data_IF_627547773695
#
_entry.id   IF_627547773695
#
_cell.length_a   1.000
_cell.length_b   1.000
_cell.length_c   1.000
_cell.angle_alpha   90.00
_cell.angle_beta   90.00
_cell.angle_gamma   90.00
#
_symmetry.space_group_name_H-M   'P 1'
#
loop_
_entity.id
_entity.type
_entity.pdbx_description
1 polymer ?
#
# COMPACT_ATOMS: atom_id res chain seq x y z
N UNK A 1 -8.64 -9.05 19.01
CA UNK A 1 -8.56 -8.68 17.23
C UNK A 1 -8.66 -7.74 16.83
N UNK A 2 -7.87 -6.72 16.42
CA UNK A 2 -8.62 -5.94 15.47
C UNK A 2 -9.36 -6.83 14.57
N UNK A 3 -10.88 -6.17 13.59
CA UNK A 3 -11.68 -6.81 12.98
C UNK A 3 -11.03 -7.08 11.36
N UNK A 4 -10.50 -8.01 10.68
CA UNK A 4 -9.99 -8.32 9.03
C UNK A 4 -8.49 -8.06 9.45
N UNK A 5 -7.63 -7.73 10.41
CA UNK A 5 -5.97 -7.98 10.23
C UNK A 5 -6.07 -9.12 11.51
N UNK A 6 -5.32 -9.81 10.69
CA UNK A 6 -4.89 -10.78 11.68
C UNK A 6 -2.75 -10.22 11.60
N UNK A 7 -2.34 -10.25 13.21
CA UNK A 7 -1.02 -10.64 13.37
C UNK A 7 -0.41 -11.74 14.18
N UNK A 8 0.41 -12.17 13.84
CA UNK A 8 1.57 -13.25 14.46
C UNK A 8 2.52 -12.74 14.19
N UNK A 9 3.02 -13.23 15.71
CA UNK A 9 4.81 -13.16 15.50
C UNK A 9 5.66 -14.52 15.88
N UNK A 10 6.30 -15.31 14.82
CA UNK A 10 7.39 -16.19 14.79
C UNK A 10 8.53 -16.13 14.35
N UNK A 11 9.56 -16.60 15.04
CA UNK A 11 10.67 -16.91 14.15
C UNK A 11 11.31 -15.20 14.19
N UNK A 12 10.92 -14.08 14.90
CA UNK A 12 11.51 -13.11 14.51
C UNK A 12 10.56 -12.31 13.50
N UNK A 13 9.27 -12.81 12.76
CA UNK A 13 8.93 -12.33 11.50
C UNK A 13 7.53 -11.72 11.95
N UNK A 14 7.20 -10.86 12.06
CA UNK A 14 5.43 -10.19 12.45
C UNK A 14 4.91 -10.52 10.67
N UNK A 15 4.03 -11.34 10.82
CA UNK A 15 3.27 -11.80 9.92
C UNK A 15 1.75 -10.17 9.88
N UNK A 16 1.18 -9.67 9.29
CA UNK A 16 0.76 -8.81 9.32
C UNK A 16 -0.85 -9.36 7.80
N UNK A 17 -1.51 -9.98 8.18
CA UNK A 17 -2.71 -10.60 7.34
C UNK A 17 -3.95 -9.80 6.97
N UNK A 18 -3.78 -9.25 5.60
CA UNK A 18 -5.43 -9.01 5.79
C UNK A 18 -6.58 -9.60 5.21
N UNK A 19 -7.51 -9.85 6.18
CA UNK A 19 -8.07 -10.82 6.48
C UNK A 19 -9.49 -10.89 6.25
N UNK A 20 -10.29 -9.78 4.96
CA UNK A 20 -11.15 -9.57 5.00
C UNK A 20 -11.50 -9.71 3.28
N UNK A 21 -11.64 -11.66 3.03
CA UNK A 21 -11.70 -11.82 1.21
C UNK A 21 -12.99 -11.72 0.49
N UNK A 22 -13.77 -11.43 1.48
CA UNK A 22 -14.93 -11.63 0.82
C UNK A 22 -15.29 -10.18 0.42
N UNK A 23 -14.65 -8.83 0.91
CA UNK A 23 -14.76 -8.17 0.34
C UNK A 23 -13.24 -7.63 -0.22
N UNK A 24 -12.64 -8.65 -1.20
CA UNK A 24 -11.42 -8.34 -1.34
C UNK A 24 -10.14 -7.79 -0.59
N UNK A 25 -10.20 -8.05 0.36
CA UNK A 25 -9.66 -6.63 1.44
C UNK A 25 -9.45 -5.51 1.09
N UNK A 26 -10.31 -5.00 1.01
CA UNK A 26 -10.80 -3.44 1.14
C UNK A 26 -10.25 -2.90 2.42
N UNK A 27 -9.69 -1.90 2.73
CA UNK A 27 -8.88 -1.53 3.63
C UNK A 27 -9.99 -0.52 4.27
N UNK A 28 -10.37 -0.87 5.83
CA UNK A 28 -11.37 0.05 6.34
C UNK A 28 -10.22 0.83 7.42
N UNK A 29 -11.03 2.01 8.07
CA UNK A 29 -10.31 2.76 8.94
C UNK A 29 -9.66 1.73 10.52
N UNK A 30 -10.69 0.54 10.69
CA UNK A 30 -10.30 -0.54 11.69
C UNK A 30 -8.91 -1.49 11.20
N UNK A 31 -8.85 -1.34 9.67
CA UNK A 31 -7.81 -1.80 9.23
C UNK A 31 -6.62 -1.40 9.12
N UNK A 32 -6.55 0.04 8.82
CA UNK A 32 -5.62 0.92 8.86
C UNK A 32 -5.12 1.05 10.04
N UNK A 33 -5.95 1.54 11.37
CA UNK A 33 -5.88 1.16 12.45
C UNK A 33 -4.70 0.36 13.19
N UNK A 34 -5.25 -1.13 12.88
CA UNK A 34 -4.08 -2.03 13.04
C UNK A 34 -3.22 -2.68 12.64
N UNK A 35 -2.98 -2.23 11.45
CA UNK A 35 -1.81 -2.02 10.11
C UNK A 35 -0.99 -1.05 11.24
N UNK A 36 -1.45 -0.24 11.16
CA UNK A 36 -0.62 1.12 11.87
C UNK A 36 0.20 0.74 12.96
N UNK A 37 -0.62 -0.25 14.39
CA UNK A 37 -0.52 -0.40 15.13
C UNK A 37 0.42 -1.65 15.64
N UNK A 38 0.40 -2.30 14.76
CA UNK A 38 1.49 -3.98 13.93
C UNK A 38 2.87 -2.94 13.28
N UNK A 39 2.82 -2.05 12.77
CA UNK A 39 3.99 -1.23 12.47
C UNK A 39 4.67 -0.64 13.64
N UNK A 40 3.70 0.04 14.23
CA UNK A 40 4.10 0.81 15.45
C UNK A 40 4.90 -0.36 17.15
N UNK A 41 4.24 -1.42 17.08
CA UNK A 41 4.75 -2.59 18.03
C UNK A 41 6.17 -3.22 16.89
N UNK A 42 6.18 -3.41 15.74
CA UNK A 42 7.52 -4.14 14.98
C UNK A 42 8.53 -2.77 16.14
N UNK A 43 8.43 -1.39 15.34
CA UNK A 43 9.54 -0.98 16.30
C UNK A 43 10.13 -0.83 17.55
N UNK A 44 8.94 -1.04 18.44
CA UNK A 44 9.24 -0.99 20.07
C UNK A 44 9.39 -2.14 20.44
N UNK A 45 9.16 -3.30 19.95
CA UNK A 45 9.24 -4.88 20.04
C UNK A 45 10.93 -5.37 19.48
N UNK A 46 11.96 -5.36 20.15
CA UNK A 46 13.13 -6.16 19.78
C UNK A 46 13.09 -7.78 19.18
N UNK A 47 12.26 -8.70 19.67
CA UNK A 47 11.49 -9.60 18.74
C UNK A 47 11.54 -9.71 17.68
N UNK A 48 10.59 -8.42 17.15
CA UNK A 48 10.93 -8.02 15.83
C UNK A 48 11.91 -7.77 15.35
N UNK A 49 11.75 -8.68 14.43
CA UNK A 49 13.19 -8.46 13.25
C UNK A 49 12.70 -7.94 12.19
N UNK A 50 11.36 -8.54 11.00
CA UNK A 50 11.12 -8.41 9.99
C UNK A 50 9.61 -7.97 9.95
N UNK A 51 8.86 -7.54 9.25
CA UNK A 51 7.18 -7.34 9.31
C UNK A 51 7.24 -7.93 7.86
N UNK A 52 6.26 -8.94 7.61
CA UNK A 52 5.30 -9.66 6.51
C UNK A 52 4.07 -8.86 6.25
N UNK A 53 4.05 -8.77 5.33
CA UNK A 53 2.67 -8.15 5.08
C UNK A 53 1.94 -9.06 3.71
N UNK A 54 0.94 -10.03 3.80
CA UNK A 54 -0.01 -10.66 3.02
C UNK A 54 -1.25 -10.15 3.30
N UNK A 55 -2.24 -11.14 1.69
CA UNK A 55 -3.49 -10.96 1.92
C UNK A 55 -4.43 -12.36 2.00
N UNK A 56 -5.20 -12.44 2.79
CA UNK A 56 -6.66 -13.96 2.26
C UNK A 56 -6.98 -13.85 1.10
N UNK A 57 -7.46 -14.79 0.57
CA UNK A 57 -8.42 -14.91 -0.63
C UNK A 57 -7.31 -14.97 -1.93
N UNK A 58 -8.22 -14.33 -3.04
CA UNK A 58 -7.37 -14.22 -4.25
C UNK A 58 -6.50 -13.00 -4.72
N UNK A 59 -7.30 -11.70 -3.85
CA UNK A 59 -6.86 -10.36 -3.98
C UNK A 59 -5.95 -9.85 -2.86
N UNK A 60 -4.80 -9.21 -2.67
CA UNK A 60 -3.90 -8.76 -1.78
C UNK A 60 -4.95 -7.69 -1.61
N UNK A 61 -5.35 -6.46 -2.23
CA UNK A 61 -6.67 -5.61 -1.34
C UNK A 61 -7.09 -4.69 -2.77
N UNK A 62 -8.31 -4.45 -2.76
CA UNK A 62 -8.75 -3.98 -3.40
C UNK A 62 -8.51 -1.83 -3.19
N UNK A 63 -7.76 -1.69 -2.29
CA UNK A 63 -7.44 -0.78 -1.83
C UNK A 63 -8.34 -0.29 -0.98
N UNK A 64 -8.70 1.40 -0.80
CA UNK A 64 -9.75 1.98 0.25
C UNK A 64 -11.07 1.05 0.07
N UNK A 65 -12.25 1.01 1.51
CA UNK A 65 -13.29 0.88 1.59
C UNK A 65 -13.85 1.80 0.86
N UNK A 66 -14.86 1.99 0.31
CA UNK A 66 -15.73 3.24 -0.47
C UNK A 66 -16.34 3.90 0.51
N UNK A 67 -16.95 2.80 1.59
CA UNK A 67 -18.50 3.16 2.56
C UNK A 67 -17.23 3.88 3.29
N UNK A 68 -16.40 3.99 3.91
CA UNK A 68 -15.55 4.62 5.22
C UNK A 68 -15.25 5.49 4.47
N UNK A 69 -14.27 5.74 2.65
CA UNK A 69 -14.12 6.63 2.46
C UNK A 69 -14.53 8.04 1.49
N UNK A 70 -16.24 7.69 1.76
CA UNK A 70 -17.51 8.48 1.64
C UNK A 70 -17.84 9.14 2.27
N UNK A 71 -17.57 8.29 3.66
CA UNK A 71 -18.04 9.03 4.79
C UNK A 71 -16.84 9.94 5.42
N UNK A 72 -15.42 10.27 4.89
CA UNK A 72 -14.67 11.26 5.71
C UNK A 72 -14.54 12.83 4.35
N UNK A 73 -15.26 12.22 3.15
CA UNK A 73 -15.31 13.14 2.07
C UNK A 73 -16.72 13.94 2.28
N UNK A 74 -17.46 13.49 3.54
CA UNK A 74 -18.13 14.32 3.75
C UNK A 74 -18.34 14.80 4.96
N UNK A 75 -16.86 14.98 5.62
CA UNK A 75 -16.93 15.85 6.37
C UNK A 75 -16.85 15.35 7.99
N UNK A 76 -17.40 14.29 8.25
CA UNK A 76 -17.64 13.09 9.42
C UNK A 76 -16.81 13.00 10.38
N UNK A 77 -15.51 13.08 9.67
CA UNK A 77 -14.24 12.92 10.30
C UNK A 77 -13.25 13.96 10.70
N UNK A 78 -12.92 14.28 12.00
CA UNK A 78 -12.45 15.67 12.06
C UNK A 78 -11.19 15.39 12.60
N UNK A 79 -10.16 13.95 12.94
CA UNK A 79 -9.07 13.12 13.22
C UNK A 79 -8.10 13.23 12.08
N UNK A 80 -6.89 12.81 12.41
CA UNK A 80 -6.12 12.33 11.79
C UNK A 80 -6.01 11.31 11.20
N UNK A 81 -6.67 10.86 9.62
CA UNK A 81 -6.83 9.53 8.94
C UNK A 81 -5.67 8.58 9.55
N UNK A 82 -6.21 7.60 9.92
CA UNK A 82 -5.57 6.51 10.34
C UNK A 82 -5.03 5.68 9.18
N UNK A 83 -5.16 5.66 7.38
CA UNK A 83 -5.02 5.51 6.23
C UNK A 83 -3.60 6.81 6.38
N UNK A 84 -3.36 7.64 6.78
CA UNK A 84 -2.32 8.89 6.85
C UNK A 84 -1.14 8.61 7.85
N UNK A 85 -2.17 7.97 9.29
CA UNK A 85 -0.74 7.17 10.43
C UNK A 85 -0.39 6.04 9.16
N UNK A 86 -0.81 5.07 8.62
CA UNK A 86 -0.09 4.04 8.34
C UNK A 86 0.89 4.07 7.31
N UNK A 87 0.35 5.44 6.63
CA UNK A 87 1.09 5.59 4.92
C UNK A 87 2.65 6.21 5.84
N UNK A 88 2.74 6.74 6.82
CA UNK A 88 3.72 7.51 7.50
C UNK A 88 4.44 6.46 8.14
N UNK A 89 3.99 5.75 8.51
CA UNK A 89 4.62 4.47 9.26
C UNK A 89 5.57 3.64 8.53
N UNK A 90 5.00 3.39 7.35
CA UNK A 90 5.57 3.31 6.32
C UNK A 90 6.71 3.53 5.71
N UNK A 91 6.58 5.08 5.68
CA UNK A 91 7.58 5.81 5.66
C UNK A 91 8.51 5.90 6.44
N UNK A 92 8.67 5.98 7.52
CA UNK A 92 9.31 6.33 9.25
C UNK A 92 9.85 4.63 8.85
N UNK A 93 9.56 3.65 8.50
CA UNK A 93 9.61 1.97 9.33
C UNK A 93 10.96 2.14 8.96
N UNK A 94 11.90 1.38 10.02
CA UNK A 94 13.03 1.02 10.17
C UNK A 94 13.28 -0.33 9.93
N UNK A 95 12.40 -1.41 10.22
CA UNK A 95 13.11 -2.68 10.24
C UNK A 95 12.50 -3.31 8.82
N UNK A 96 13.12 -4.06 8.16
CA UNK A 96 12.55 -4.80 6.88
C UNK A 96 11.27 -4.87 6.88
N UNK A 97 11.02 -4.62 5.86
CA UNK A 97 9.44 -4.48 5.17
C UNK A 97 9.26 -5.96 3.97
N UNK A 98 8.92 -6.93 4.06
CA UNK A 98 8.43 -7.71 2.84
C UNK A 98 7.23 -7.81 2.78
N UNK A 99 6.34 -7.90 1.44
CA UNK A 99 5.32 -7.99 0.64
C UNK A 99 5.35 -9.22 -0.18
N UNK A 100 4.01 -10.35 0.25
CA UNK A 100 3.93 -11.65 -0.78
C UNK A 100 2.15 -10.96 -1.22
N UNK A 101 2.03 -10.29 -2.48
CA UNK A 101 0.87 -10.16 -3.21
C UNK A 101 0.62 -10.96 -4.14
N UNK A 102 -0.91 -11.33 -3.98
CA UNK A 102 -1.56 -11.99 -5.24
C UNK A 102 -2.52 -10.74 -5.37
N UNK A 103 -2.87 -11.92 -6.56
CA UNK A 103 -4.11 -10.75 -7.35
C UNK A 103 -4.34 -9.62 -7.21
N UNK A 104 -5.33 -8.91 -7.33
CA UNK A 104 -5.10 -7.06 -7.33
C UNK A 104 -4.37 -6.21 -6.25
N UNK A 105 -3.49 -5.37 -6.43
CA UNK A 105 -3.21 -4.75 -5.58
C UNK A 105 -3.34 -3.22 -5.96
N UNK A 106 -4.46 -2.45 -5.47
CA UNK A 106 -5.29 -1.22 -5.45
C UNK A 106 -4.76 -0.13 -4.63
N UNK A 107 -4.53 0.85 -5.63
CA UNK A 107 -4.23 2.21 -4.80
C UNK A 107 -3.01 2.17 -3.33
N UNK A 108 -3.26 2.11 -2.84
CA UNK A 108 -2.51 2.07 -1.43
C UNK A 108 -1.65 0.32 -1.05
N UNK A 109 -2.72 -0.48 -1.56
CA UNK A 109 -1.99 -2.09 -2.31
C UNK A 109 -0.82 -2.14 -2.97
N UNK A 110 -0.56 -0.73 -4.15
CA UNK A 110 0.28 -0.76 -5.29
C UNK A 110 1.33 0.15 -4.04
N UNK A 111 1.29 1.12 -3.62
CA UNK A 111 2.28 2.24 -3.07
C UNK A 111 2.74 1.88 -1.63
N UNK A 112 1.77 1.24 -1.30
CA UNK A 112 2.58 0.45 0.00
C UNK A 112 4.15 0.14 -0.23
N UNK A 113 4.16 -1.11 -2.10
CA UNK A 113 5.02 -1.71 -1.89
C UNK A 113 6.12 -0.95 -2.36
N UNK A 114 6.25 0.01 -2.64
CA UNK A 114 7.24 1.04 -2.72
C UNK A 114 7.76 1.30 -1.14
N UNK A 115 7.26 1.07 -0.43
CA UNK A 115 8.35 1.15 1.02
C UNK A 115 8.94 -0.26 1.37
N UNK A 116 8.02 -1.10 0.79
CA UNK A 116 8.63 -2.68 1.36
C UNK A 116 9.99 -2.85 0.92
N UNK A 117 11.00 -3.68 1.28
CA UNK A 117 12.30 -3.85 0.99
C UNK A 117 12.53 -5.10 0.14
N UNK A 118 11.40 -6.06 0.23
CA UNK A 118 11.54 -6.88 -0.43
C UNK A 118 10.34 -6.96 -0.87
N UNK A 119 9.78 -7.25 -2.08
CA UNK A 119 8.78 -7.40 -2.62
C UNK A 119 8.22 -8.99 -3.49
N UNK A 120 7.39 -9.99 -3.72
CA UNK A 120 7.08 -10.95 -3.85
C UNK A 120 5.59 -10.86 -4.77
N UNK A 121 5.83 -11.45 -5.80
CA UNK A 121 4.36 -11.36 -6.68
C UNK A 121 4.13 -12.58 -7.07
N UNK A 122 2.52 -12.99 -7.24
CA UNK A 122 2.37 -14.61 -7.63
C UNK A 122 2.47 -13.57 -8.99
N UNK A 123 1.84 -14.59 -9.78
CA UNK A 123 2.06 -14.61 -11.36
C UNK A 123 0.69 -13.46 -12.20
N UNK A 124 -0.34 -14.36 -10.95
CA UNK A 124 -1.57 -13.68 -11.10
C UNK A 124 -1.91 -11.94 -10.18
N UNK A 125 -0.75 -11.37 -10.27
CA UNK A 125 -0.66 -10.12 -9.34
C UNK A 125 -0.51 -8.85 -10.53
N UNK A 126 -1.87 -7.92 -10.42
CA UNK A 126 -1.97 -6.94 -10.92
C UNK A 126 -1.87 -5.65 -9.70
N UNK A 127 -0.59 -4.61 -10.32
CA UNK A 127 -0.56 -3.17 -9.29
C UNK A 127 -1.67 -2.22 -9.96
N UNK A 128 -2.47 -1.76 -9.23
CA UNK A 128 -2.88 -0.41 -10.07
C UNK A 128 -2.81 0.61 -9.14
N UNK A 129 -2.77 1.72 -10.11
CA UNK A 129 -3.35 3.34 -8.77
C UNK A 129 -4.17 4.33 -9.90
N UNK A 130 -5.75 3.92 -9.54
CA UNK A 130 -6.19 4.23 -10.30
C UNK A 130 -6.86 5.94 -9.55
N UNK A 131 -5.62 6.56 -8.89
CA UNK A 131 -6.16 8.09 -8.29
C UNK A 131 -7.12 9.15 -9.34
N UNK A 132 -6.45 9.29 -9.88
CA UNK A 132 -7.04 10.05 -11.51
C UNK A 132 -8.30 9.41 -11.71
N UNK A 133 -8.53 8.75 -12.01
CA UNK A 133 -10.09 8.03 -12.00
C UNK A 133 -10.99 8.31 -10.93
N UNK A 134 -10.59 8.53 -9.71
CA UNK A 134 -11.67 8.74 -8.83
C UNK A 134 -11.04 10.48 -8.69
N UNK A 135 -10.58 11.35 -9.38
CA UNK A 135 -10.08 12.61 -9.20
C UNK A 135 -9.59 13.07 -8.08
N UNK A 136 -8.68 12.05 -8.13
CA UNK A 136 -7.93 11.91 -6.69
C UNK A 136 -6.41 12.28 -7.17
N UNK A 137 -4.74 12.73 -6.55
CA UNK A 137 -3.83 12.93 -6.56
C UNK A 137 -2.93 11.32 -6.12
N UNK A 138 -1.66 10.59 -6.30
CA UNK A 138 -1.05 9.90 -5.84
C UNK A 138 -0.93 10.32 -4.56
N UNK A 139 -0.11 9.30 -3.17
CA UNK A 139 -0.12 9.63 -2.04
C UNK A 139 0.94 8.25 -1.66
N UNK A 140 1.53 8.30 -0.34
CA UNK A 140 2.23 7.41 -0.02
C UNK A 140 3.81 7.71 -0.42
N UNK A 141 4.12 9.05 -0.84
CA UNK A 141 4.84 9.53 -1.70
C UNK A 141 5.38 8.40 -3.38
N UNK A 142 4.19 8.03 -3.19
CA UNK A 142 4.19 7.43 -4.38
C UNK A 142 4.16 7.91 -5.73
N UNK A 143 4.08 9.22 -5.93
CA UNK A 143 4.56 10.51 -7.03
C UNK A 143 5.85 10.86 -7.46
N UNK A 144 6.44 10.62 -6.09
CA UNK A 144 8.33 10.80 -6.01
C UNK A 144 8.79 8.94 -6.59
N UNK A 145 8.31 8.08 -5.57
CA UNK A 145 9.24 6.67 -5.72
C UNK A 145 8.74 5.67 -6.87
N UNK A 146 7.38 5.83 -7.29
CA UNK A 146 7.47 4.92 -8.04
C UNK A 146 7.64 5.49 -9.90
N UNK A 147 7.87 6.98 -10.33
CA UNK A 147 8.48 7.60 -11.47
C UNK A 147 9.92 7.27 -11.52
N UNK A 148 10.68 7.03 -10.20
CA UNK A 148 12.07 6.66 -9.93
C UNK A 148 12.49 5.39 -9.87
N UNK A 149 11.18 4.43 -9.86
CA UNK A 149 11.94 2.74 -9.69
C UNK A 149 11.10 2.26 -11.60
N UNK A 150 10.17 2.72 -12.02
CA UNK A 150 9.85 2.42 -13.49
C UNK A 150 9.63 3.45 -14.49
N UNK A 151 10.28 4.33 -14.34
CA UNK A 151 10.34 5.30 -15.04
C UNK A 151 9.02 6.51 -15.37
N UNK A 152 9.13 7.95 -15.79
CA UNK A 152 8.36 8.83 -15.57
C UNK A 152 6.80 8.25 -16.54
N UNK A 153 6.94 7.44 -17.93
CA UNK A 153 6.33 7.57 -18.79
C UNK A 153 5.15 6.12 -17.90
N UNK A 154 5.97 5.21 -17.64
CA UNK A 154 4.89 3.88 -17.42
C UNK A 154 4.16 4.76 -16.02
N UNK A 155 4.76 5.40 -14.97
CA UNK A 155 4.25 5.91 -13.90
C UNK A 155 3.42 6.71 -14.42
N UNK A 156 3.18 7.32 -14.94
CA UNK A 156 2.29 8.56 -15.45
C UNK A 156 0.99 7.66 -16.19
N UNK A 157 0.93 6.91 -17.12
CA UNK A 157 0.13 5.88 -17.58
C UNK A 157 -0.77 5.17 -16.43
N UNK A 158 0.07 4.57 -15.41
CA UNK A 158 -0.87 4.01 -14.14
C UNK A 158 -1.13 5.00 -13.29
N UNK A 159 -0.69 5.72 -13.27
CA UNK A 159 -1.53 6.78 -12.66
C UNK A 159 -2.55 7.67 -13.39
N UNK A 160 -2.60 8.24 -14.59
CA UNK A 160 -3.46 8.99 -15.29
C UNK A 160 -5.00 8.51 -15.73
N UNK A 161 -3.97 7.00 -16.47
CA UNK A 161 -5.13 6.38 -17.19
C UNK A 161 -5.49 5.44 -16.33
N UNK A 162 -4.77 4.62 -15.18
CA UNK A 162 -5.21 3.30 -14.52
C UNK A 162 -4.83 2.49 -15.16
N UNK A 163 -3.87 2.51 -15.76
CA UNK A 163 -3.22 1.03 -16.61
C UNK A 163 -2.98 0.11 -15.59
N UNK A 164 -2.78 -1.32 -15.30
CA UNK A 164 -2.36 -2.19 -14.84
C UNK A 164 -1.53 -2.17 -15.34
N UNK A 165 -0.45 -2.77 -13.89
CA UNK A 165 0.87 -3.26 -14.45
C UNK A 165 1.00 -4.75 -14.05
N UNK A 166 1.30 -5.94 -14.60
CA UNK A 166 1.11 -7.14 -14.12
C UNK A 166 2.84 -7.72 -13.85
N UNK A 167 2.62 -8.80 -13.18
CA UNK A 167 3.58 -9.24 -12.79
C UNK A 167 5.27 -9.28 -13.22
N UNK A 168 4.91 -9.77 -14.46
CA UNK A 168 6.26 -10.02 -14.86
C UNK A 168 6.89 -8.68 -15.53
N UNK A 169 6.32 -7.56 -15.92
CA UNK A 169 6.57 -6.61 -16.06
C UNK A 169 6.80 -5.36 -14.90
N UNK A 170 6.35 -5.84 -13.81
CA UNK A 170 6.72 -5.14 -12.68
C UNK A 170 7.69 -5.73 -11.71
N UNK A 171 8.23 -6.80 -12.17
CA UNK A 171 9.64 -7.78 -12.15
C UNK A 171 10.88 -7.30 -13.28
N UNK A 172 10.66 -7.30 -14.30
CA UNK A 172 11.40 -6.23 -15.20
C UNK A 172 11.91 -5.08 -15.00
N UNK A 173 10.26 -4.24 -14.03
CA UNK A 173 10.93 -2.38 -14.48
C UNK A 173 11.53 -2.88 -12.16
N UNK A 174 11.80 -3.46 -11.68
CA UNK A 174 12.74 -3.40 -10.20
C UNK A 174 11.37 -3.09 -9.67
N UNK A 175 10.23 -3.33 -9.51
CA UNK A 175 9.21 -3.21 -8.37
C UNK A 175 9.29 -4.36 -7.76
N UNK A 176 9.34 -5.77 -7.99
CA UNK A 176 9.48 -6.69 -7.33
C UNK A 176 10.74 -7.72 -7.15
N UNK A 177 11.31 -8.84 -6.29
CA UNK A 177 12.17 -9.19 -6.57
C UNK A 177 12.00 -10.66 -6.99
N UNK A 178 10.95 -10.82 -7.09
CA UNK A 178 10.31 -12.48 -7.96
C UNK A 178 8.92 -12.73 -8.29
N UNK A 179 8.39 -13.22 -9.21
CA UNK A 179 7.39 -13.68 -9.54
C UNK A 179 7.04 -14.88 -9.04
N UNK A 180 6.34 -15.92 -8.54
CA UNK A 180 6.30 -17.11 -8.56
C UNK A 180 4.94 -17.52 -8.56
N UNK A 181 4.53 -19.15 -8.86
CA UNK A 181 3.49 -19.44 -8.54
C UNK A 181 2.53 -18.85 -7.38
N UNK A 182 0.88 -18.61 -7.49
CA UNK A 182 0.40 -18.30 -6.57
C UNK A 182 0.52 -19.11 -5.31
N UNK A 183 0.33 -20.64 -5.49
CA UNK A 183 0.59 -21.83 -4.49
C UNK A 183 2.18 -21.14 -3.65
N UNK A 184 2.61 -20.94 -4.36
CA UNK A 184 4.28 -20.65 -3.72
C UNK A 184 4.72 -19.36 -3.32
N UNK A 185 3.78 -18.68 -3.11
CA UNK A 185 3.64 -17.21 -2.54
C UNK A 185 4.14 -16.93 -1.13
N UNK A 186 3.27 -17.33 -0.64
CA UNK A 186 3.53 -16.97 0.90
C UNK A 186 4.89 -18.03 1.13
N UNK A 187 4.98 -18.71 1.43
CA UNK A 187 6.18 -19.89 1.79
C UNK A 187 7.30 -19.12 0.82
N UNK A 188 7.62 -18.41 -0.36
CA UNK A 188 8.80 -17.59 -0.75
C UNK A 188 8.78 -16.38 -0.05
N UNK A 189 7.98 -15.62 0.41
CA UNK A 189 8.28 -14.63 0.96
C UNK A 189 8.66 -14.57 2.53
N UNK A 190 7.92 -15.76 3.01
CA UNK A 190 7.91 -16.12 4.47
C UNK A 190 9.35 -16.64 4.71
N UNK A 191 10.33 -17.41 3.35
CA UNK A 191 11.54 -17.70 3.24
C UNK A 191 12.72 -16.86 3.59
N UNK A 192 12.29 -15.70 2.23
CA UNK A 192 12.82 -14.58 1.98
C UNK A 192 13.23 -13.56 4.06
N UNK A 193 12.01 -13.75 4.18
CA UNK A 193 11.52 -12.64 5.78
C UNK A 193 12.51 -13.45 7.24
N UNK A 194 12.29 -14.93 7.21
CA UNK A 194 13.40 -15.55 7.77
C UNK A 194 15.07 -15.76 7.77
N UNK A 195 14.88 -15.57 6.44
CA UNK A 195 16.56 -15.42 5.84
C UNK A 195 16.67 -13.57 6.17
N UNK A 196 16.30 -12.68 6.40
CA UNK A 196 16.54 -11.35 7.06
C UNK A 196 16.28 -11.55 8.82
N UNK A 197 15.87 -12.30 9.17
CA UNK A 197 15.89 -12.57 10.74
C UNK A 197 17.23 -12.99 11.27
N UNK A 198 17.98 -13.43 10.38
CA UNK A 198 19.44 -14.45 11.00
C UNK A 198 20.47 -12.87 10.31
N UNK A 199 19.87 -12.23 10.05
CA UNK A 199 21.16 -10.77 9.64
C UNK A 199 21.46 -10.18 10.51
N UNK A 200 22.48 -9.44 10.69
CA UNK A 200 22.57 -8.59 12.09
C UNK A 200 21.37 -7.08 11.68
N UNK A 201 20.92 -7.03 13.21
CA UNK A 201 19.68 -5.92 12.54
C UNK A 201 20.50 -4.41 12.50
N UNK A 202 21.16 -3.99 13.28
CA UNK A 202 21.99 -2.91 13.05
C UNK A 202 22.16 -2.86 11.84
N UNK A 203 23.28 -3.31 10.97
CA UNK A 203 23.47 -3.52 9.70
C UNK A 203 22.25 -3.16 8.74
N UNK A 204 21.03 -4.08 9.10
CA UNK A 204 20.11 -3.99 8.08
C UNK A 204 19.60 -2.48 7.97
N UNK A 205 19.40 -1.93 9.52
CA UNK A 205 18.74 -0.72 9.53
C UNK A 205 19.49 0.28 9.06
N UNK A 206 20.56 0.09 9.50
CA UNK A 206 21.37 1.50 8.86
C UNK A 206 21.62 1.09 7.46
N UNK A 207 21.79 0.24 6.85
CA UNK A 207 21.53 -0.39 5.13
C UNK A 207 20.03 0.40 4.24
N UNK A 208 19.35 0.00 5.10
CA UNK A 208 17.99 0.40 4.61
C UNK A 208 17.94 2.02 4.88
N UNK A 209 18.64 2.12 5.93
CA UNK A 209 18.40 3.99 6.11
C UNK A 209 19.23 4.72 5.32
N UNK A 210 20.42 4.18 4.58
CA UNK A 210 21.46 4.73 3.33
C UNK A 210 20.57 4.76 2.13
N UNK A 211 19.86 3.71 2.16
CA UNK A 211 19.32 3.71 0.57
C UNK A 211 18.24 4.07 0.87
N UNK A 212 17.69 4.95 1.79
CA UNK A 212 16.32 5.83 1.78
C UNK A 212 16.20 7.45 1.96
N UNK A 213 15.89 8.02 1.35
CA UNK A 213 15.77 9.71 1.87
C UNK A 213 14.93 10.14 2.95
N UNK A 214 14.99 9.83 3.97
CA UNK A 214 13.74 9.44 4.85
C UNK A 214 13.20 10.83 4.95
N UNK A 215 13.81 12.24 5.15
CA UNK A 215 13.08 13.29 5.40
C UNK A 215 12.59 13.62 3.78
N UNK A 216 12.83 13.27 3.02
CA UNK A 216 12.08 13.49 1.42
C UNK A 216 10.92 12.61 1.35
N UNK A 217 10.82 11.57 1.60
CA UNK A 217 9.50 10.79 1.92
C UNK A 217 9.32 11.35 2.88
N UNK A 218 9.01 11.73 3.84
CA UNK A 218 8.25 12.23 5.21
C UNK A 218 7.36 13.60 4.33
N UNK A 219 8.50 14.29 4.06
CA UNK A 219 7.97 15.58 3.00
C UNK A 219 7.04 15.52 1.96
N UNK A 220 7.52 14.39 1.30
CA UNK A 220 6.37 14.01 -0.25
C UNK A 220 4.82 13.36 0.52
N UNK A 221 5.14 12.57 1.45
CA UNK A 221 3.70 12.28 1.92
C UNK A 221 2.88 13.12 2.57
N UNK A 222 3.45 13.98 3.08
CA UNK A 222 2.86 15.60 3.83
C UNK A 222 2.06 16.23 2.72
N UNK A 223 2.76 16.36 1.42
CA UNK A 223 2.36 17.17 0.53
C UNK A 223 1.22 16.35 -0.67
N UNK A 224 2.07 15.59 -0.75
CA UNK A 224 0.45 14.60 -1.47
C UNK A 224 -0.58 14.51 -0.53
N UNK A 225 -0.30 14.14 0.53
CA UNK A 225 -1.53 14.33 1.99
C UNK A 225 -2.86 15.25 1.81
N UNK A 226 -1.86 16.71 1.60
CA UNK A 226 -2.03 18.04 1.51
C UNK A 226 -3.31 17.92 0.63
N UNK A 227 -2.98 17.57 -0.31
CA UNK A 227 -3.39 17.35 -1.98
C UNK A 227 -4.66 17.00 -2.07
N UNK A 228 -4.33 15.48 -1.57
CA UNK A 228 -5.54 14.52 -1.70
C UNK A 228 -6.66 14.92 -1.06
N UNK A 229 -6.53 16.07 0.55
CA UNK A 229 -7.40 16.05 1.48
C UNK A 229 -8.21 17.25 0.09
N UNK A 230 -7.43 18.42 -0.48
CA UNK A 230 -7.72 19.13 -0.91
C UNK A 230 -8.99 18.70 -2.37
N UNK A 231 -8.43 17.55 -2.96
CA UNK A 231 -9.01 16.83 -4.02
C UNK A 231 -10.10 16.08 -3.64
N UNK A 232 -10.20 15.62 -2.49
CA UNK A 232 -11.73 14.87 -1.80
C UNK A 232 -12.20 15.87 -1.65
N UNK A 233 -12.15 17.10 -1.61
CA UNK A 233 -13.39 18.14 -1.08
C UNK A 233 -13.96 18.28 -2.45
N UNK A 234 -13.63 18.15 -3.53
CA UNK A 234 -13.94 19.10 -5.13
C UNK A 234 -14.78 18.11 -5.57
N UNK A 235 -15.85 19.01 -6.52
CA UNK A 235 -16.94 18.94 -7.07
C UNK A 235 -16.76 17.36 -7.93
N UNK A 236 -15.17 17.30 -8.41
CA UNK A 236 -15.33 16.29 -9.49
C UNK A 236 -14.32 14.58 -8.55
N UNK A 237 -14.19 15.05 -7.31
CA UNK A 237 -14.33 13.98 -6.99
C UNK A 237 -15.83 13.39 -5.75
N UNK A 238 -16.73 14.32 -5.77
CA UNK A 238 -17.96 13.58 -5.34
C UNK A 238 -18.85 12.88 -6.89
N UNK A 239 -18.19 13.92 -7.76
CA UNK A 239 -19.08 13.11 -9.18
C UNK A 239 -18.34 11.64 -9.31
N UNK A 240 -16.73 11.86 -9.41
CA UNK A 240 -16.30 9.92 -9.40
C UNK A 240 -16.74 9.08 -8.36
N UNK A 241 -17.01 9.25 -7.14
CA UNK A 241 -17.50 8.82 -6.26
C UNK A 241 -18.98 8.22 -6.15
N UNK A 242 -19.73 9.48 -6.77
CA UNK A 242 -21.45 9.17 -6.92
C UNK A 242 -21.24 8.03 -8.09
N UNK A 243 -20.34 8.17 -9.31
CA UNK A 243 -20.16 7.30 -10.80
C UNK A 243 -20.34 5.81 -10.41
N UNK A 244 -19.01 5.92 -9.95
CA UNK A 244 -18.57 4.67 -9.16
C UNK A 244 -19.81 3.87 -8.42
N UNK A 245 -20.10 4.41 -7.14
CA UNK A 245 -21.27 3.69 -6.67
C UNK A 245 -22.64 3.52 -7.46
N UNK A 246 -22.73 4.28 -8.71
CA UNK A 246 -23.92 4.16 -9.78
C UNK A 246 -23.53 3.08 -10.51
N UNK A 247 -22.29 2.61 -10.76
CA UNK A 247 -21.57 1.20 -11.94
C UNK A 247 -21.59 2.56 -12.59
N UNK A 248 -21.42 3.65 -13.51
CA UNK A 248 -21.57 4.90 -14.58
C UNK A 248 -20.27 5.13 -14.69
N UNK A 249 -19.73 5.88 -15.79
CA UNK A 249 -18.89 7.05 -15.94
C UNK A 249 -19.13 7.86 -15.84
N UNK A 250 -18.07 8.27 -15.02
CA UNK A 250 -18.18 9.87 -14.41
C UNK A 250 -18.38 10.98 -15.58
N UNK A 251 -19.36 12.03 -15.66
CA UNK A 251 -19.47 13.20 -16.27
C UNK A 251 -18.61 14.11 -15.74
N UNK A 252 -17.59 14.65 -15.98
CA UNK A 252 -16.90 15.90 -15.92
C UNK A 252 -17.46 16.76 -16.18
N UNK A 253 -18.38 17.45 -17.58
CA UNK A 253 -18.62 18.50 -18.48
C UNK A 253 -19.45 19.13 -17.17
N UNK A 254 -20.20 18.87 -16.45
CA UNK A 254 -20.85 19.44 -15.22
C UNK A 254 -20.07 19.90 -14.34
N UNK A 255 -18.91 19.48 -13.44
CA UNK A 255 -18.47 19.96 -12.54
C UNK A 255 -17.00 20.59 -13.22
N UNK A 256 -16.65 22.03 -12.78
CA UNK A 256 -15.45 22.36 -13.23
C UNK A 256 -15.32 23.96 -13.00
#
# INVERSE_FOLDING_TARGET
MAEHVSRELAGGVLTLTLARADKKNALTNAMYSALSDGLEYAESDPAVRVVLFQGDGDSFTAGNDLADFSAQANGKDTGESEAFRFISNLGKATRPLVAAVQGNAVGVGTTMLLHCDLVFLADTARLMTPFVNLALVPEAASSWLLPARIGHVRAYAMFALGEPLDAPTALACGLANAVVPASDLRARAREAAEALTKRPAGALSQTKALMREMDKIAAQINRESALFRQRLQTDEAREAFAAFAERRKPDYSKVG
#
